data_IF_622792473484
#
_entry.id   IF_622792473484
#
_cell.length_a   1.000
_cell.length_b   1.000
_cell.length_c   1.000
_cell.angle_alpha   90.00
_cell.angle_beta   90.00
_cell.angle_gamma   90.00
#
_symmetry.space_group_name_H-M   'P 1'
#
loop_
_entity.id
_entity.type
_entity.pdbx_description
1 polymer ?
#
# COMPACT_ATOMS: atom_id res chain seq x y z
N UNK A 1 1.26 8.92 -4.34
CA UNK A 1 2.14 9.56 -4.21
C UNK A 1 2.71 9.74 -2.39
N UNK A 2 4.48 10.17 -2.54
CA UNK A 2 4.59 10.50 -1.35
C UNK A 2 5.28 12.25 -1.64
N UNK A 3 4.80 13.08 -0.34
CA UNK A 3 5.11 14.47 -0.21
C UNK A 3 6.50 14.66 -0.76
N UNK A 4 7.27 15.65 -1.29
CA UNK A 4 9.01 15.85 -1.56
C UNK A 4 9.12 16.28 0.03
N UNK A 5 10.63 17.04 -0.19
CA UNK A 5 10.81 17.66 0.78
C UNK A 5 11.06 19.04 0.70
N UNK A 6 11.18 20.22 1.33
CA UNK A 6 11.02 21.40 1.02
C UNK A 6 12.42 21.94 0.69
N UNK A 7 12.12 22.89 -0.54
CA UNK A 7 13.75 23.52 -0.77
C UNK A 7 14.99 23.83 0.22
N UNK A 8 14.41 24.36 1.15
CA UNK A 8 15.54 23.91 2.45
C UNK A 8 14.84 23.36 3.85
N UNK A 9 14.92 21.89 3.42
CA UNK A 9 14.46 21.26 4.42
C UNK A 9 15.01 21.20 5.65
N UNK A 10 16.73 21.29 5.94
CA UNK A 10 17.51 21.73 6.71
C UNK A 10 17.36 23.11 7.52
N UNK A 11 16.71 23.75 7.06
CA UNK A 11 16.32 25.57 8.12
C UNK A 11 14.48 25.01 8.70
N UNK A 12 14.32 24.42 7.56
CA UNK A 12 12.65 23.90 8.21
C UNK A 12 12.61 22.93 9.40
N UNK A 13 13.81 21.84 9.48
CA UNK A 13 13.51 21.01 10.27
C UNK A 13 14.15 21.46 11.53
N UNK A 14 14.88 22.66 11.38
CA UNK A 14 15.28 23.44 12.84
C UNK A 14 14.48 24.01 13.56
N UNK A 15 13.21 24.84 12.77
CA UNK A 15 12.10 25.30 12.98
C UNK A 15 11.22 24.19 13.58
N UNK A 16 11.61 23.18 12.86
CA UNK A 16 10.28 21.85 13.50
C UNK A 16 11.26 21.39 15.01
N UNK A 17 12.11 21.57 15.68
CA UNK A 17 12.69 20.77 16.45
C UNK A 17 12.54 21.89 17.65
N UNK A 18 12.93 23.29 17.26
CA UNK A 18 12.65 24.20 18.27
C UNK A 18 11.10 23.97 18.74
N UNK A 19 10.07 24.24 17.58
CA UNK A 19 8.28 24.03 18.00
C UNK A 19 7.91 22.73 18.18
N UNK A 20 8.78 21.97 18.47
CA UNK A 20 8.73 20.25 18.98
C UNK A 20 8.36 20.33 20.10
N UNK A 21 9.12 20.68 21.22
CA UNK A 21 8.49 20.33 23.13
C UNK A 21 8.36 21.67 23.67
N UNK A 22 7.29 22.85 23.35
CA UNK A 22 6.99 23.89 24.10
C UNK A 22 6.11 23.52 24.83
N UNK A 23 6.32 24.30 25.83
CA UNK A 23 5.27 24.29 26.75
C UNK A 23 3.82 24.42 27.29
N UNK A 24 3.97 25.37 25.86
CA UNK A 24 2.30 25.90 25.40
C UNK A 24 1.81 24.59 24.79
N UNK A 25 2.48 23.69 24.17
CA UNK A 25 1.42 22.43 23.90
C UNK A 25 0.91 21.63 25.24
N UNK A 26 1.25 21.92 26.12
CA UNK A 26 0.23 21.67 27.43
C UNK A 26 -0.86 22.01 27.67
N UNK A 27 -1.26 23.00 26.91
CA UNK A 27 -2.74 23.93 26.98
C UNK A 27 -3.82 23.08 26.28
N UNK A 28 -4.32 21.55 26.77
CA UNK A 28 -4.94 20.79 25.89
C UNK A 28 -6.12 21.84 26.21
N UNK A 29 -6.53 22.16 26.80
CA UNK A 29 -8.10 23.27 26.52
C UNK A 29 -7.87 24.07 25.22
N UNK A 30 -7.08 24.60 25.31
CA UNK A 30 -7.11 26.03 23.89
C UNK A 30 -7.07 25.22 22.77
N UNK A 31 -6.35 24.49 22.67
CA UNK A 31 -5.97 23.59 21.38
C UNK A 31 -7.48 22.22 21.60
N UNK A 32 -7.91 22.01 21.95
CA UNK A 32 -9.03 20.98 22.04
C UNK A 32 -10.28 22.06 21.88
N UNK A 33 -10.27 23.01 22.59
CA UNK A 33 -11.67 23.81 21.75
C UNK A 33 -11.17 24.60 20.48
N UNK A 34 -10.19 25.11 19.61
CA UNK A 34 -10.05 25.03 18.84
C UNK A 34 -10.41 24.12 17.68
N UNK A 35 -9.83 22.75 18.03
CA UNK A 35 -10.24 21.70 17.16
C UNK A 35 -11.90 21.83 17.27
N UNK A 36 -12.50 21.99 18.11
CA UNK A 36 -14.26 21.79 18.16
C UNK A 36 -14.72 23.22 17.52
N UNK A 37 -14.06 23.88 17.63
CA UNK A 37 -14.27 25.13 16.70
C UNK A 37 -14.17 25.22 15.06
N UNK A 38 -13.83 24.65 14.88
CA UNK A 38 -13.13 24.42 13.48
C UNK A 38 -14.13 23.29 12.51
N UNK A 39 -14.55 22.11 13.72
CA UNK A 39 -15.23 20.79 13.23
C UNK A 39 -16.62 21.79 13.07
N UNK A 40 -16.89 22.38 13.94
CA UNK A 40 -18.49 23.10 13.68
C UNK A 40 -18.59 24.48 12.60
N UNK A 41 -17.52 24.72 12.87
CA UNK A 41 -17.44 26.29 11.55
C UNK A 41 -17.91 25.50 10.08
N UNK A 42 -17.01 24.88 10.11
CA UNK A 42 -16.78 23.85 8.43
C UNK A 42 -18.07 22.61 8.26
N UNK A 43 -18.18 22.13 9.68
CA UNK A 43 -19.62 20.88 8.96
C UNK A 43 -18.33 19.70 8.91
N UNK A 44 -17.38 19.62 9.53
CA UNK A 44 -16.14 18.48 8.57
C UNK A 44 -16.51 17.75 10.06
N UNK A 45 -16.06 16.48 9.59
CA UNK A 45 -15.86 15.44 10.42
C UNK A 45 -14.73 15.06 10.77
N UNK A 46 -13.89 15.73 10.54
CA UNK A 46 -12.18 15.58 11.26
C UNK A 46 -11.55 16.85 11.14
N UNK A 47 -10.40 17.41 12.22
CA UNK A 47 -9.95 18.35 11.86
C UNK A 47 -8.52 18.14 13.10
N UNK A 48 -7.22 18.43 12.53
CA UNK A 48 -6.03 18.54 13.35
C UNK A 48 -5.01 19.79 12.98
N UNK A 49 -4.20 19.45 14.07
CA UNK A 49 -2.95 20.17 14.53
C UNK A 49 -1.37 19.58 14.31
N UNK A 50 -0.39 19.68 13.32
CA UNK A 50 0.09 18.54 13.17
C UNK A 50 1.49 19.19 13.02
N UNK A 51 2.78 18.98 13.65
CA UNK A 51 3.98 19.25 13.15
C UNK A 51 4.72 17.85 12.48
N UNK A 52 5.53 17.99 11.24
CA UNK A 52 6.29 17.42 10.05
C UNK A 52 7.57 17.91 10.31
N UNK A 53 8.15 16.39 10.58
CA UNK A 53 9.58 16.23 10.71
C UNK A 53 10.16 15.48 9.48
N UNK A 54 11.68 15.11 9.81
CA UNK A 54 12.02 14.82 8.19
C UNK A 54 11.65 12.97 8.07
N UNK A 55 10.82 12.88 9.68
CA UNK A 55 10.27 11.40 8.91
C UNK A 55 9.32 11.07 9.24
N UNK A 56 8.39 11.96 9.85
CA UNK A 56 7.12 11.68 10.64
C UNK A 56 6.41 12.99 10.14
N UNK A 57 4.96 12.58 10.49
CA UNK A 57 4.04 13.67 10.58
C UNK A 57 4.01 13.02 12.81
N UNK A 58 3.49 14.30 12.91
CA UNK A 58 3.11 13.78 14.71
C UNK A 58 2.01 14.87 14.43
N UNK A 59 1.04 14.40 15.31
CA UNK A 59 0.13 14.91 15.68
C UNK A 59 -0.06 15.35 16.69
N UNK A 60 -0.05 16.94 17.36
CA UNK A 60 -0.22 17.32 18.48
C UNK A 60 -1.50 17.53 19.15
N UNK A 61 -3.13 17.54 18.23
CA UNK A 61 -4.08 17.68 18.61
C UNK A 61 -5.08 16.91 17.20
N UNK A 62 -6.03 16.66 17.96
CA UNK A 62 -7.08 16.03 16.47
C UNK A 62 -8.23 15.48 16.89
N UNK A 63 -9.74 15.13 16.12
CA UNK A 63 -10.67 14.80 15.89
C UNK A 63 -10.82 13.80 14.79
N UNK A 64 -11.56 12.71 14.93
CA UNK A 64 -11.99 12.20 13.56
C UNK A 64 -10.61 11.62 13.12
N UNK A 65 -9.50 11.77 13.60
CA UNK A 65 -7.95 11.25 12.33
C UNK A 65 -7.42 9.96 13.19
N UNK A 66 -7.34 10.02 14.68
CA UNK A 66 -7.38 8.43 15.15
C UNK A 66 -6.32 8.33 15.97
N UNK A 67 -5.33 9.16 14.94
CA UNK A 67 -3.78 8.89 15.43
C UNK A 67 -2.74 9.99 16.25
N UNK A 68 -1.87 9.57 16.96
CA UNK A 68 -0.95 10.43 17.04
C UNK A 68 0.19 11.08 16.43
N UNK A 69 0.38 9.95 15.52
CA UNK A 69 1.88 9.81 14.42
C UNK A 69 1.64 8.89 13.10
N UNK A 70 1.91 9.83 12.18
CA UNK A 70 2.41 8.64 10.98
C UNK A 70 3.59 9.21 10.10
N UNK A 71 3.60 8.53 9.47
CA UNK A 71 5.40 8.63 8.57
C UNK A 71 5.04 9.22 7.61
N UNK A 72 5.89 10.63 7.10
CA UNK A 72 5.94 11.88 6.50
C UNK A 72 5.24 11.15 5.17
N UNK A 73 5.81 9.66 4.53
CA UNK A 73 5.09 9.83 2.91
C UNK A 73 3.53 9.05 2.45
N UNK A 74 3.16 8.86 4.07
CA UNK A 74 1.89 9.10 3.93
C UNK A 74 0.67 10.16 4.15
N UNK A 75 1.81 11.18 4.68
CA UNK A 75 1.06 12.33 5.38
C UNK A 75 0.46 13.21 4.01
N UNK A 76 -0.66 14.01 4.12
CA UNK A 76 -1.33 14.66 3.03
C UNK A 76 -1.01 16.16 4.29
N UNK A 77 -0.57 16.67 5.18
CA UNK A 77 -0.41 17.47 6.42
C UNK A 77 1.67 17.75 5.51
N UNK A 78 2.13 16.19 5.08
CA UNK A 78 3.42 16.85 4.10
C UNK A 78 3.55 17.41 3.40
N UNK A 79 2.16 17.66 2.64
CA UNK A 79 2.06 18.16 1.28
C UNK A 79 1.41 19.54 1.34
N UNK A 80 0.69 19.86 2.05
CA UNK A 80 0.48 21.21 2.85
C UNK A 80 1.35 22.32 3.55
N UNK A 81 2.92 21.99 3.81
CA UNK A 81 3.72 22.45 4.43
C UNK A 81 4.49 22.90 3.25
N UNK A 82 4.32 22.26 1.58
CA UNK A 82 5.10 22.62 0.64
C UNK A 82 4.12 23.62 -0.06
N UNK A 83 3.02 24.40 -0.02
CA UNK A 83 2.43 25.46 -0.08
C UNK A 83 2.81 26.84 1.10
N UNK A 84 2.33 27.98 0.01
CA UNK A 84 2.71 29.40 0.47
C UNK A 84 1.46 29.83 1.15
N UNK A 85 0.36 29.26 0.90
CA UNK A 85 -0.70 29.64 1.71
C UNK A 85 -1.90 28.64 1.81
N UNK A 86 -2.16 27.33 1.18
CA UNK A 86 -2.96 26.06 1.75
C UNK A 86 -2.83 25.36 0.53
N UNK A 87 -3.36 24.03 0.76
CA UNK A 87 -3.21 22.78 -0.39
C UNK A 87 -4.58 22.55 0.39
N UNK A 88 -5.51 21.70 -0.52
CA UNK A 88 -6.97 21.64 -0.86
C UNK A 88 -7.08 20.68 -2.01
N UNK A 89 -8.04 19.34 -1.69
CA UNK A 89 -9.14 18.66 -2.36
C UNK A 89 -9.91 18.28 -1.78
N UNK A 90 -10.74 18.51 -3.20
CA UNK A 90 -12.05 18.14 -3.30
C UNK A 90 -12.71 16.93 -3.19
N UNK A 91 -11.68 16.27 -3.75
CA UNK A 91 -11.80 14.45 -3.59
C UNK A 91 -10.54 13.99 -3.84
N UNK A 92 -9.88 13.67 -2.77
CA UNK A 92 -8.32 13.41 -2.51
C UNK A 92 -8.33 11.58 -3.16
N UNK A 93 -9.85 10.75 -3.90
CA UNK A 93 -9.44 9.53 -4.04
C UNK A 93 -9.60 9.70 -5.35
N UNK A 94 -9.52 11.08 -6.43
CA UNK A 94 -9.51 11.28 -7.81
C UNK A 94 -8.15 12.05 -7.79
N UNK A 95 -7.66 12.41 -7.13
CA UNK A 95 -6.21 13.60 -7.20
C UNK A 95 -5.04 13.07 -7.59
N UNK A 96 -4.30 12.56 -8.61
CA UNK A 96 -3.24 12.28 -8.90
C UNK A 96 -2.12 12.05 -7.91
N UNK A 97 -2.20 12.68 -6.75
CA UNK A 97 -1.16 12.72 -5.94
C UNK A 97 -1.57 11.56 -4.41
N UNK A 98 -2.60 11.95 -4.40
CA UNK A 98 -3.30 11.26 -3.11
C UNK A 98 -3.92 10.47 -3.36
N UNK A 99 -4.52 9.90 -4.27
CA UNK A 99 -5.18 8.69 -4.77
C UNK A 99 -4.95 7.33 -4.47
N UNK A 100 -3.61 7.08 -4.48
CA UNK A 100 -2.97 5.88 -3.88
C UNK A 100 -2.78 6.13 -2.67
N UNK A 101 -2.90 7.09 -1.49
CA UNK A 101 -2.63 7.65 0.28
C UNK A 101 -3.30 6.47 0.23
N UNK A 102 -2.58 6.03 1.73
CA UNK A 102 -3.17 4.89 2.99
C UNK A 102 -4.70 5.63 3.52
N UNK A 103 -4.64 6.88 3.73
CA UNK A 103 -5.50 7.48 4.54
C UNK A 103 -6.65 7.84 4.00
N UNK A 104 -6.25 7.45 2.16
CA UNK A 104 -7.69 7.28 1.08
C UNK A 104 -8.27 6.53 0.95
N UNK A 105 -7.32 5.81 0.38
CA UNK A 105 -7.75 4.08 0.43
C UNK A 105 -8.46 3.71 1.65
N UNK A 106 -7.81 3.46 2.65
CA UNK A 106 -8.50 3.33 4.06
C UNK A 106 -8.37 4.09 4.88
N UNK A 107 -9.02 3.67 6.76
CA UNK A 107 -8.93 4.87 7.77
C UNK A 107 -8.18 5.78 7.77
N UNK A 108 -8.81 7.11 7.87
CA UNK A 108 -10.28 7.58 7.75
C UNK A 108 -10.83 7.90 6.77
N UNK A 109 -10.55 7.34 5.70
CA UNK A 109 -11.07 7.56 4.29
C UNK A 109 -11.35 8.98 3.92
N UNK A 110 -9.92 9.88 4.03
CA UNK A 110 -10.28 11.19 3.48
C UNK A 110 -10.46 11.35 2.04
N UNK A 111 -11.35 12.23 1.80
CA UNK A 111 -11.94 13.02 0.43
C UNK A 111 -11.51 13.96 0.29
N UNK A 112 -12.20 14.92 0.97
CA UNK A 112 -12.27 16.02 1.65
C UNK A 112 -11.01 16.42 2.29
N UNK A 113 -10.41 17.42 1.79
CA UNK A 113 -8.89 18.02 3.15
C UNK A 113 -8.57 19.14 2.32
N UNK A 114 -8.76 20.19 3.67
CA UNK A 114 -7.96 21.21 3.09
C UNK A 114 -7.33 21.62 4.53
N UNK A 115 -6.00 22.29 4.36
CA UNK A 115 -4.82 22.50 5.36
C UNK A 115 -3.94 23.55 4.77
N UNK A 116 -4.36 24.33 5.48
CA UNK A 116 -2.70 25.78 5.52
C UNK A 116 -1.65 25.22 7.02
N UNK A 117 -0.41 25.97 5.92
CA UNK A 117 1.13 25.60 6.55
C UNK A 117 0.71 26.33 7.78
N UNK A 118 1.42 25.76 8.63
CA UNK A 118 1.88 26.48 10.17
C UNK A 118 3.12 27.23 9.97
N UNK A 119 2.98 28.42 9.96
CA UNK A 119 4.72 29.41 9.53
C UNK A 119 5.00 30.33 11.03
N UNK A 120 6.57 29.91 11.16
CA UNK A 120 6.94 30.79 11.93
C UNK A 120 7.42 32.28 11.17
N UNK A 121 7.44 32.62 12.36
CA UNK A 121 8.06 34.33 11.87
C UNK A 121 8.99 34.41 10.88
N UNK A 122 10.16 33.26 11.26
CA UNK A 122 11.36 33.37 10.01
C UNK A 122 10.83 32.24 8.96
N UNK A 123 9.81 32.65 8.28
CA UNK A 123 8.84 31.82 7.26
C UNK A 123 9.01 30.35 6.95
N UNK A 124 8.99 30.16 7.86
CA UNK A 124 9.52 27.92 7.86
C UNK A 124 8.04 27.08 8.12
N UNK A 125 7.74 26.64 7.42
CA UNK A 125 6.73 25.98 7.62
C UNK A 125 6.85 24.40 8.40
N UNK A 126 7.24 24.86 9.55
CA UNK A 126 7.12 23.92 10.82
C UNK A 126 5.62 22.09 10.99
N UNK A 127 4.70 23.11 10.25
CA UNK A 127 3.71 22.12 10.16
C UNK A 127 2.42 22.32 9.87
N UNK A 128 1.03 21.84 9.67
CA UNK A 128 -0.17 22.54 9.28
C UNK A 128 -1.06 22.18 10.27
N UNK A 129 -2.60 22.94 9.94
CA UNK A 129 -3.64 23.44 10.43
C UNK A 129 -4.55 22.95 9.40
N UNK A 130 -5.39 21.70 9.95
CA UNK A 130 -5.73 21.08 8.15
C UNK A 130 -7.56 20.50 8.71
N UNK A 131 -8.54 20.42 8.32
CA UNK A 131 -9.83 19.80 8.45
C UNK A 131 -10.01 18.73 7.14
N UNK A 132 -11.03 17.55 7.45
CA UNK A 132 -10.87 16.73 6.40
C UNK A 132 -12.28 15.53 6.85
N UNK A 133 -12.72 15.40 5.62
CA UNK A 133 -14.43 14.79 5.63
C UNK A 133 -13.66 13.24 5.18
N UNK A 134 -14.59 12.18 5.45
CA UNK A 134 -14.51 11.16 4.58
C UNK A 134 -15.72 11.20 3.15
N UNK A 135 -16.63 12.31 3.24
CA UNK A 135 -17.12 12.84 2.11
C UNK A 135 -16.44 13.69 1.16
N UNK A 136 -16.69 13.56 -0.27
CA UNK A 136 -16.11 14.72 -0.98
C UNK A 136 -16.95 15.77 -0.83
N UNK A 137 -16.41 17.05 -1.45
CA UNK A 137 -17.02 17.90 -1.63
C UNK A 137 -16.86 19.09 -2.94
N UNK A 138 -17.63 19.34 -3.77
CA UNK A 138 -17.84 19.87 -4.50
C UNK A 138 -17.22 20.88 -5.19
N UNK A 139 -16.86 21.84 -4.23
CA UNK A 139 -15.70 23.18 -3.88
C UNK A 139 -15.61 23.23 -2.61
N UNK A 140 -13.80 24.43 -2.66
CA UNK A 140 -13.59 24.68 -1.24
C UNK A 140 -13.86 26.42 -1.20
N UNK A 141 -14.52 26.56 -0.33
CA UNK A 141 -15.02 27.85 -0.36
C UNK A 141 -13.33 28.65 0.14
N UNK A 142 -13.47 29.59 -0.55
CA UNK A 142 -12.69 30.79 0.31
C UNK A 142 -12.75 31.59 1.73
N UNK A 143 -14.06 31.54 2.14
CA UNK A 143 -13.85 32.27 3.57
C UNK A 143 -13.70 30.60 4.05
N UNK A 144 -13.58 29.56 4.13
CA UNK A 144 -12.83 28.53 4.56
C UNK A 144 -11.30 28.67 4.89
N UNK A 145 -10.70 28.64 3.66
CA UNK A 145 -9.51 29.51 3.67
C UNK A 145 -9.12 30.53 4.50
N UNK A 146 -9.82 31.47 4.24
CA UNK A 146 -9.52 32.69 5.38
C UNK A 146 -9.67 32.37 6.78
N UNK A 147 -10.72 31.87 7.41
CA UNK A 147 -10.83 31.54 8.66
C UNK A 147 -9.66 30.51 9.17
N UNK A 148 -9.20 29.41 7.86
CA UNK A 148 -8.64 28.60 8.67
C UNK A 148 -6.93 29.09 8.15
N UNK A 149 -6.60 30.11 7.67
CA UNK A 149 -4.85 31.07 7.97
C UNK A 149 -5.59 31.92 9.12
N UNK A 150 -6.54 32.36 9.63
CA UNK A 150 -6.95 33.10 10.43
C UNK A 150 -6.26 31.92 12.37
N UNK A 151 -7.10 30.91 11.83
CA UNK A 151 -6.35 30.06 13.49
C UNK A 151 -5.41 29.53 13.39
N UNK A 152 -4.94 29.50 12.11
CA UNK A 152 -3.16 29.18 11.89
C UNK A 152 -2.42 30.24 12.53
N UNK A 153 -2.59 31.63 12.57
CA UNK A 153 -1.72 32.67 12.84
C UNK A 153 -2.17 32.68 14.21
N UNK A 154 -3.80 32.50 15.02
CA UNK A 154 -3.92 32.18 16.40
C UNK A 154 -2.72 30.94 17.07
N UNK A 155 -2.56 29.87 16.46
CA UNK A 155 -1.84 29.23 16.64
C UNK A 155 -0.14 29.70 16.74
N UNK A 156 -0.10 30.06 15.41
CA UNK A 156 1.48 30.45 15.47
C UNK A 156 1.84 31.24 16.44
N UNK A 157 0.79 32.67 16.25
CA UNK A 157 0.85 33.67 17.31
C UNK A 157 0.93 32.89 19.07
N UNK A 158 0.40 31.80 19.73
CA UNK A 158 0.19 31.25 20.76
C UNK A 158 1.57 30.56 21.06
N UNK A 159 1.95 29.69 19.36
CA UNK A 159 3.00 28.92 20.01
C UNK A 159 4.38 29.97 20.13
N UNK A 160 4.73 31.16 19.55
CA UNK A 160 5.67 31.99 19.60
C UNK A 160 5.77 33.44 20.44
N UNK A 161 4.24 33.03 20.92
CA UNK A 161 4.50 34.35 22.15
C UNK A 161 5.75 35.38 22.90
N UNK A 162 6.24 33.84 23.73
CA UNK A 162 7.57 34.11 24.12
C UNK A 162 8.86 34.06 23.14
N UNK A 163 8.64 33.96 21.95
CA UNK A 163 9.66 33.92 21.34
C UNK A 163 10.04 35.17 20.20
N UNK A 164 9.13 36.21 20.92
CA UNK A 164 9.39 37.68 20.39
C UNK A 164 10.78 37.82 20.25
N UNK A 165 11.55 37.97 20.66
CA UNK A 165 12.98 37.85 20.66
C UNK A 165 14.09 37.82 19.27
N UNK A 166 13.71 37.13 18.40
CA UNK A 166 15.00 36.60 17.73
C UNK A 166 13.93 37.16 15.88
N UNK A 167 14.20 38.18 14.93
CA UNK A 167 13.48 38.20 13.87
C UNK A 167 14.63 37.51 12.99
N UNK A 168 13.89 37.13 11.97
CA UNK A 168 14.80 36.82 10.28
C UNK A 168 13.79 36.08 8.93
N UNK A 169 13.30 36.94 7.87
CA UNK A 169 13.57 36.56 6.54
C UNK A 169 11.98 35.81 6.15
N UNK A 170 12.33 36.78 5.06
CA UNK A 170 10.58 36.14 4.34
C UNK A 170 10.52 35.32 2.72
N UNK A 171 9.72 35.27 2.09
CA UNK A 171 9.53 34.13 1.01
C UNK A 171 9.76 34.97 -0.21
N UNK A 172 10.40 34.30 -1.56
CA UNK A 172 10.21 34.50 -2.84
C UNK A 172 10.40 33.32 -3.86
N UNK A 173 10.22 32.67 -4.77
CA UNK A 173 9.08 33.17 -5.89
C UNK A 173 8.85 31.84 -6.78
N UNK A 174 7.55 32.36 -7.23
CA UNK A 174 7.04 31.26 -8.30
C UNK A 174 7.54 31.26 -9.70
N UNK A 175 7.59 30.53 -10.88
CA UNK A 175 6.60 30.10 -11.65
C UNK A 175 6.58 29.22 -12.17
N UNK A 176 5.78 27.77 -12.87
CA UNK A 176 4.87 28.39 -14.10
C UNK A 176 5.44 28.82 -15.49
N UNK A 177 5.83 27.80 -16.87
CA UNK A 177 3.58 27.06 -16.91
C UNK A 177 4.23 26.22 -18.09
N UNK A 178 3.24 25.43 -18.47
CA UNK A 178 3.05 24.46 -19.99
C UNK A 178 1.73 24.68 -20.77
N UNK A 179 1.27 24.40 -21.90
CA UNK A 179 1.91 23.42 -23.05
C UNK A 179 1.66 23.73 -24.16
N UNK A 180 1.44 22.66 -25.36
CA UNK A 180 0.46 22.22 -25.95
C UNK A 180 0.32 20.96 -27.22
N UNK A 181 -0.50 20.31 -27.34
CA UNK A 181 -1.26 19.04 -28.73
C UNK A 181 -0.18 18.82 -29.43
N UNK A 182 -0.15 18.43 -30.66
CA UNK A 182 -1.34 17.79 -31.84
C UNK A 182 -0.77 16.30 -32.46
N UNK A 183 -1.68 15.68 -32.91
CA UNK A 183 -3.31 15.22 -33.13
C UNK A 183 -3.13 14.42 -34.59
N UNK A 184 -4.14 13.07 -34.44
CA UNK A 184 -5.10 12.86 -35.47
C UNK A 184 -4.12 11.81 -36.17
N UNK A 185 -4.78 11.26 -37.43
CA UNK A 185 -5.70 10.18 -37.53
C UNK A 185 -5.64 9.35 -38.76
N UNK A 186 -6.03 7.78 -38.74
CA UNK A 186 -6.55 6.99 -40.03
C UNK A 186 -5.58 5.76 -40.33
N UNK A 187 -6.20 4.96 -41.11
CA UNK A 187 -7.41 4.18 -41.72
C UNK A 187 -7.35 2.65 -42.11
N UNK A 188 -8.21 2.33 -42.22
CA UNK A 188 -8.65 0.49 -42.76
C UNK A 188 -8.45 0.32 -44.14
N UNK A 189 -8.98 -1.26 -44.37
CA UNK A 189 -9.67 -2.41 -43.92
C UNK A 189 -9.20 -3.83 -44.37
N UNK A 190 -10.31 -4.57 -44.23
CA UNK A 190 -10.82 -5.78 -44.63
C UNK A 190 -9.65 -7.28 -44.51
N UNK A 191 -9.85 -8.53 -44.87
CA UNK A 191 -11.13 -9.46 -44.70
C UNK A 191 -10.55 -10.80 -44.27
N UNK A 192 -11.01 -11.80 -44.24
CA UNK A 192 -12.54 -12.51 -43.70
C UNK A 192 -11.50 -14.81 -43.58
N UNK A 193 -12.76 -14.93 -43.02
CA UNK A 193 -13.51 -16.56 -43.11
C UNK A 193 -11.95 -17.76 -42.80
N UNK A 194 -12.40 -18.70 -42.20
CA UNK A 194 -12.46 -20.18 -42.26
C UNK A 194 -11.62 -21.42 -41.96
N UNK A 195 -12.03 -22.47 -41.24
CA UNK A 195 -11.67 -23.88 -41.18
C UNK A 195 -10.48 -24.04 -40.16
N UNK A 196 -11.58 -25.19 -39.01
CA UNK A 196 -11.08 -26.38 -38.13
C UNK A 196 -11.14 -27.50 -39.29
N UNK A 197 -10.64 -28.60 -38.67
CA UNK A 197 -10.73 -29.13 -37.21
C UNK A 197 -9.02 -30.07 -37.48
N UNK A 198 -8.51 -30.04 -36.36
CA UNK A 198 -8.08 -32.09 -35.79
C UNK A 198 -7.58 -32.55 -34.51
N UNK A 199 -8.66 -32.69 -33.88
CA UNK A 199 -8.72 -32.79 -32.42
C UNK A 199 -7.74 -33.79 -31.32
N UNK A 200 -6.74 -33.94 -32.25
CA UNK A 200 -5.86 -34.83 -31.16
C UNK A 200 -4.53 -34.57 -30.53
N UNK A 201 -4.62 -33.88 -29.59
CA UNK A 201 -3.44 -33.95 -28.74
C UNK A 201 -3.58 -32.91 -26.98
N UNK A 202 -4.58 -33.86 -26.80
CA UNK A 202 -4.96 -32.87 -25.08
C UNK A 202 -5.59 -33.84 -24.29
N UNK A 203 -5.77 -35.02 -24.64
CA UNK A 203 -6.06 -36.60 -23.68
C UNK A 203 -4.71 -36.52 -22.84
N UNK A 204 -3.50 -36.80 -23.56
CA UNK A 204 -2.10 -37.13 -23.08
C UNK A 204 -1.80 -35.95 -22.09
N UNK A 205 -2.18 -34.71 -22.40
CA UNK A 205 -1.76 -33.38 -21.82
C UNK A 205 -2.33 -33.46 -20.36
N UNK A 206 -3.42 -34.15 -20.08
CA UNK A 206 -4.18 -34.30 -18.93
C UNK A 206 -4.25 -35.37 -17.72
N UNK A 207 -3.89 -36.36 -18.42
CA UNK A 207 -3.89 -37.51 -17.76
C UNK A 207 -5.51 -38.11 -16.85
N UNK A 208 -5.25 -39.47 -16.18
CA UNK A 208 -7.07 -39.93 -15.65
C UNK A 208 -7.59 -39.17 -14.72
N UNK A 209 -8.93 -38.62 -15.60
CA UNK A 209 -9.94 -38.05 -14.53
C UNK A 209 -10.50 -39.17 -13.42
N UNK A 210 -11.27 -38.51 -12.09
CA UNK A 210 -11.32 -39.77 -11.16
C UNK A 210 -12.56 -39.34 -10.70
N UNK A 211 -13.18 -38.25 -10.60
CA UNK A 211 -14.66 -38.28 -10.27
C UNK A 211 -15.79 -38.92 -11.71
N UNK A 212 -16.78 -39.37 -11.19
CA UNK A 212 -17.86 -39.88 -11.88
C UNK A 212 -18.97 -38.66 -11.67
N UNK A 213 -18.95 -37.98 -11.11
CA UNK A 213 -19.97 -36.63 -10.25
C UNK A 213 -20.24 -35.43 -11.29
N UNK A 214 -21.48 -35.30 -11.85
CA UNK A 214 -21.53 -34.35 -12.64
C UNK A 214 -21.18 -32.83 -12.07
N UNK A 215 -21.23 -32.65 -11.30
CA UNK A 215 -20.83 -31.51 -10.24
C UNK A 215 -19.82 -31.06 -10.00
N UNK A 216 -18.37 -31.64 -10.40
CA UNK A 216 -17.50 -31.07 -9.76
C UNK A 216 -16.86 -30.59 -10.51
N UNK A 217 -16.12 -29.94 -10.51
CA UNK A 217 -14.63 -28.84 -11.00
C UNK A 217 -13.55 -29.68 -11.25
N UNK A 218 -13.79 -30.81 -12.53
CA UNK A 218 -12.20 -31.79 -12.73
C UNK A 218 -10.88 -31.30 -12.56
N UNK A 219 -10.53 -31.80 -11.38
CA UNK A 219 -8.85 -31.86 -11.55
C UNK A 219 -8.30 -33.15 -12.01
N UNK A 220 -7.13 -32.82 -12.47
CA UNK A 220 -6.23 -34.45 -13.00
C UNK A 220 -4.97 -34.03 -12.10
N UNK A 221 -3.89 -35.28 -11.79
CA UNK A 221 -3.26 -35.57 -11.33
C UNK A 221 -1.99 -35.88 -12.22
N UNK A 222 -0.34 -35.21 -11.87
CA UNK A 222 0.38 -35.84 -12.65
C UNK A 222 1.70 -36.29 -12.67
N UNK A 223 1.70 -35.88 -11.17
CA UNK A 223 2.89 -37.12 -10.10
C UNK A 223 2.54 -38.65 -9.46
N UNK A 224 1.66 -38.57 -9.95
CA UNK A 224 0.89 -39.87 -8.59
C UNK A 224 1.44 -39.95 -7.29
N UNK A 225 1.42 -38.89 -6.91
CA UNK A 225 2.11 -38.76 -5.38
C UNK A 225 0.69 -39.19 -4.05
N UNK A 226 -0.11 -39.47 -4.54
CA UNK A 226 -1.35 -40.10 -3.77
C UNK A 226 -1.81 -39.47 -2.08
N UNK A 227 -1.17 -38.27 -2.04
CA UNK A 227 -1.59 -37.42 -0.52
C UNK A 227 -2.68 -36.62 -0.43
N UNK A 228 -3.72 -36.98 -0.03
CA UNK A 228 -5.12 -35.82 -0.07
C UNK A 228 -4.73 -34.33 0.14
N UNK A 229 -4.28 -33.44 -0.84
CA UNK A 229 -4.41 -32.06 -0.56
C UNK A 229 -5.57 -31.54 -1.10
N UNK A 230 -6.71 -31.74 -0.30
CA UNK A 230 -8.11 -31.11 -0.40
C UNK A 230 -8.04 -28.98 -1.00
N UNK A 231 -8.77 -29.14 -1.87
CA UNK A 231 -8.85 -27.10 -2.43
C UNK A 231 -9.84 -27.35 -1.76
N UNK A 232 -9.23 -26.58 -0.10
CA UNK A 232 -10.51 -26.20 0.65
C UNK A 232 -11.83 -25.00 0.47
N UNK A 233 -13.11 -25.72 0.64
CA UNK A 233 -14.02 -24.67 0.18
C UNK A 233 -14.10 -23.49 1.23
N UNK A 234 -13.89 -23.48 2.43
CA UNK A 234 -13.62 -22.62 3.01
C UNK A 234 -13.32 -21.31 2.99
N UNK A 235 -11.94 -21.58 1.97
CA UNK A 235 -11.17 -20.35 1.45
C UNK A 235 -12.01 -19.36 0.56
N UNK A 236 -13.28 -19.79 0.21
CA UNK A 236 -14.17 -18.69 -0.54
C UNK A 236 -14.59 -17.98 -0.04
N UNK A 237 -13.68 -16.94 -0.06
CA UNK A 237 -14.14 -15.39 0.77
C UNK A 237 -14.93 -14.50 -0.12
N UNK A 238 -15.82 -14.94 -1.40
CA UNK A 238 -16.88 -14.61 -1.57
C UNK A 238 -18.13 -14.40 -1.26
N UNK A 239 -18.18 -15.71 0.23
CA UNK A 239 -19.41 -15.52 1.56
C UNK A 239 -19.05 -14.22 2.10
N UNK A 240 -17.96 -13.87 2.50
CA UNK A 240 -17.37 -12.46 3.52
C UNK A 240 -17.35 -11.25 2.79
N UNK A 241 -17.43 -11.07 1.34
CA UNK A 241 -17.13 -9.99 0.70
C UNK A 241 -18.28 -8.62 1.07
N UNK A 242 -18.28 -8.50 2.58
CA UNK A 242 -19.39 -7.58 2.47
C UNK A 242 -19.28 -6.00 2.07
N UNK A 243 -19.67 -5.19 1.27
CA UNK A 243 -18.98 -4.26 0.74
C UNK A 243 -18.52 -2.99 1.28
N UNK A 244 -18.44 -2.95 2.81
CA UNK A 244 -18.74 -2.11 3.58
C UNK A 244 -17.86 -2.43 4.60
N UNK A 245 -16.79 -1.48 4.71
CA UNK A 245 -16.20 -0.92 6.71
C UNK A 245 -16.21 -2.26 7.76
N UNK A 246 -16.27 -2.91 8.09
CA UNK A 246 -16.59 -3.78 9.57
C UNK A 246 -15.02 -4.26 9.73
N UNK A 247 -14.26 -5.04 8.52
CA UNK A 247 -13.27 -5.42 8.64
C UNK A 247 -12.09 -5.16 8.79
N UNK A 248 -11.70 -3.69 9.11
CA UNK A 248 -10.19 -3.13 9.18
C UNK A 248 -10.17 -2.65 10.81
N UNK A 249 -9.37 -3.27 11.09
CA UNK A 249 -9.21 -3.20 12.66
C UNK A 249 -8.96 -1.94 12.92
N UNK A 250 -9.29 -0.97 13.22
CA UNK A 250 -9.09 0.24 13.65
C UNK A 250 -7.93 0.81 14.89
N UNK A 251 -7.65 -0.52 15.86
CA UNK A 251 -6.34 -0.71 17.02
C UNK A 251 -5.61 -1.04 16.14
N UNK A 252 -5.28 -1.95 14.94
CA UNK A 252 -4.31 -2.41 14.31
C UNK A 252 -3.90 -1.47 13.37
N UNK A 253 -4.84 -0.56 12.78
CA UNK A 253 -4.59 0.47 11.47
C UNK A 253 -3.66 1.68 12.44
N UNK A 254 -4.35 2.09 13.52
CA UNK A 254 -3.81 2.84 14.40
C UNK A 254 -2.17 2.73 14.10
N UNK A 255 -1.93 1.58 14.98
CA UNK A 255 -0.60 0.82 15.64
C UNK A 255 0.29 1.12 14.21
N UNK A 256 -0.26 0.64 13.08
CA UNK A 256 0.86 0.42 12.10
C UNK A 256 0.72 1.87 11.20
N UNK A 257 0.37 2.50 11.40
CA UNK A 257 0.67 4.14 11.10
C UNK A 257 1.87 4.42 11.66
N UNK A 258 2.26 4.39 12.97
CA UNK A 258 3.69 4.57 13.97
C UNK A 258 4.59 4.04 12.74
N UNK A 259 4.71 3.08 12.26
CA UNK A 259 5.88 1.77 11.03
C UNK A 259 6.28 2.78 10.31
N UNK A 260 7.57 2.90 10.13
CA UNK A 260 8.70 3.78 9.26
C UNK A 260 8.43 3.26 8.32
N UNK A 261 8.36 1.94 7.76
CA UNK A 261 8.29 1.26 6.83
C UNK A 261 7.82 -0.69 6.39
N UNK A 262 7.82 -1.14 5.92
CA UNK A 262 6.80 -2.51 5.80
C UNK A 262 7.99 -3.63 6.80
N UNK A 263 9.23 -3.73 6.37
CA UNK A 263 9.51 -4.39 7.69
C UNK A 263 8.96 -4.21 9.05
N UNK A 264 9.17 -2.85 9.34
CA UNK A 264 8.55 -2.30 10.47
C UNK A 264 7.27 -2.94 11.09
N UNK A 265 6.35 -2.93 10.00
CA UNK A 265 4.95 -2.83 10.29
C UNK A 265 4.84 -4.32 9.90
N UNK A 266 5.46 -5.25 9.35
CA UNK A 266 4.84 -6.53 9.04
C UNK A 266 5.31 -7.27 10.15
N UNK A 267 6.71 -6.64 11.12
CA UNK A 267 6.82 -7.57 12.51
C UNK A 267 6.01 -7.32 13.56
N UNK A 268 5.37 -5.93 13.40
CA UNK A 268 4.52 -5.56 14.60
C UNK A 268 3.48 -6.05 14.38
N UNK A 269 2.76 -6.74 12.82
CA UNK A 269 1.71 -7.40 12.70
C UNK A 269 1.65 -9.24 13.14
N UNK A 270 2.95 -9.42 12.64
CA UNK A 270 3.30 -10.53 13.32
C UNK A 270 3.09 -10.97 14.70
N UNK A 271 3.55 -10.01 15.39
CA UNK A 271 3.53 -9.65 16.79
C UNK A 271 1.65 -9.99 17.05
N UNK A 272 0.93 -9.10 16.64
CA UNK A 272 -0.23 -8.95 16.69
C UNK A 272 -1.23 -9.90 16.73
N UNK A 273 -0.90 -10.84 15.25
CA UNK A 273 -1.61 -12.23 15.10
C UNK A 273 -0.99 -13.08 16.11
N UNK A 274 0.18 -13.20 17.14
CA UNK A 274 0.36 -13.79 17.74
C UNK A 274 -0.41 -13.84 18.78
N UNK A 275 -0.43 -12.50 19.47
CA UNK A 275 -1.32 -12.11 20.55
C UNK A 275 -2.76 -11.99 20.56
N UNK A 276 -3.37 -12.26 19.73
CA UNK A 276 -4.84 -12.61 19.56
C UNK A 276 -5.03 -13.90 19.13
N UNK A 277 -4.25 -14.67 18.20
CA UNK A 277 -4.52 -15.93 18.20
C UNK A 277 -4.39 -16.56 18.45
N UNK A 278 -2.90 -16.76 19.29
CA UNK A 278 -2.32 -17.86 19.69
C UNK A 278 -1.65 -18.52 18.69
N UNK A 279 -0.78 -18.05 17.50
CA UNK A 279 0.28 -18.68 16.85
C UNK A 279 0.94 -18.83 17.46
N UNK A 280 2.19 -19.97 17.14
CA UNK A 280 2.99 -20.31 17.71
C UNK A 280 4.25 -19.69 16.82
N UNK A 281 4.17 -19.25 15.39
CA UNK A 281 5.12 -18.44 14.43
C UNK A 281 3.97 -17.78 13.35
N UNK A 282 4.80 -16.56 12.96
CA UNK A 282 3.96 -15.67 12.47
C UNK A 282 5.28 -14.89 11.60
N UNK A 283 4.91 -15.00 9.99
CA UNK A 283 6.00 -14.34 9.25
C UNK A 283 5.43 -13.93 7.74
N UNK A 284 5.82 -12.58 7.30
CA UNK A 284 5.62 -12.39 6.04
C UNK A 284 6.77 -12.12 5.05
N UNK A 285 6.55 -13.22 3.86
CA UNK A 285 7.83 -13.12 3.07
C UNK A 285 7.40 -12.31 1.89
N UNK A 286 8.15 -11.54 1.02
CA UNK A 286 7.55 -11.38 -0.49
C UNK A 286 8.88 -12.68 -1.36
N UNK A 287 7.25 -12.96 -2.65
CA UNK A 287 8.32 -13.51 -3.56
C UNK A 287 8.32 -12.78 -5.03
N UNK A 288 9.99 -12.79 -5.49
CA UNK A 288 9.98 -12.19 -6.55
C UNK A 288 10.41 -12.95 -7.67
N UNK A 289 9.96 -13.10 -8.52
CA UNK A 289 10.27 -14.22 -9.72
C UNK A 289 10.04 -13.51 -11.14
N UNK A 290 11.08 -14.21 -12.20
CA UNK A 290 12.26 -12.90 -13.13
C UNK A 290 12.11 -13.81 -13.68
N UNK A 291 11.68 -13.92 -15.43
CA UNK A 291 11.43 -15.03 -16.29
C UNK A 291 12.32 -14.28 -17.47
N UNK A 292 13.49 -14.83 -18.03
CA UNK A 292 14.05 -14.30 -19.30
C UNK A 292 12.68 -14.25 -20.54
N UNK A 293 13.31 -12.78 -21.30
CA UNK A 293 12.36 -12.54 -22.25
C UNK A 293 12.98 -11.85 -23.35
N UNK A 294 12.46 -11.82 -24.11
CA UNK A 294 13.06 -10.80 -26.05
C UNK A 294 11.76 -10.18 -26.60
N UNK A 295 12.01 -8.96 -26.90
CA UNK A 295 11.41 -8.85 -28.36
C UNK A 295 12.66 -8.20 -29.50
N UNK A 296 11.78 -8.22 -30.40
CA UNK A 296 12.51 -7.29 -31.80
C UNK A 296 12.36 -5.32 -31.24
N UNK A 297 13.68 -5.20 -31.33
CA UNK A 297 14.01 -3.73 -30.85
C UNK A 297 12.93 -2.57 -31.15
N UNK A 298 12.42 -2.89 -32.36
CA UNK A 298 11.81 -1.88 -33.09
C UNK A 298 10.17 -1.83 -32.40
N UNK A 299 9.76 -2.92 -31.58
CA UNK A 299 8.93 -3.05 -30.41
C UNK A 299 9.00 -2.91 -29.55
N UNK A 300 10.20 -2.67 -29.16
CA UNK A 300 10.76 -2.48 -27.42
C UNK A 300 9.85 -1.04 -26.90
N UNK A 301 9.04 -1.78 -25.31
CA UNK A 301 8.77 -0.65 -24.76
C UNK A 301 9.07 0.44 -24.42
N UNK A 302 8.80 1.90 -24.61
CA UNK A 302 9.82 2.98 -24.16
C UNK A 302 10.24 3.34 -23.36
N UNK A 303 9.59 2.54 -21.94
CA UNK A 303 9.52 3.11 -20.63
C UNK A 303 10.48 1.92 -19.87
N UNK A 304 11.54 2.21 -18.81
CA UNK A 304 12.26 1.21 -18.55
C UNK A 304 11.43 -0.23 -17.66
N UNK A 305 10.52 -0.15 -17.05
CA UNK A 305 9.24 -0.77 -16.67
C UNK A 305 7.65 -0.31 -17.18
N UNK A 306 7.59 -1.36 -17.87
CA UNK A 306 6.29 -1.47 -18.49
C UNK A 306 5.27 -2.46 -17.69
N UNK A 307 3.95 -2.71 -17.55
CA UNK A 307 2.95 -3.77 -17.15
C UNK A 307 2.51 -4.35 -18.88
N UNK A 308 2.68 -5.91 -18.49
CA UNK A 308 2.76 -7.12 -19.66
C UNK A 308 1.32 -6.50 -20.39
N UNK A 309 0.00 -6.43 -19.62
CA UNK A 309 -1.23 -6.41 -20.13
C UNK A 309 -1.70 -4.88 -20.99
N UNK A 310 -0.89 -3.90 -20.39
CA UNK A 310 -0.98 -2.59 -20.77
C UNK A 310 -0.25 -2.13 -22.21
N UNK A 311 0.77 -2.88 -22.05
CA UNK A 311 2.02 -3.06 -23.12
C UNK A 311 1.48 -3.65 -24.31
N UNK A 312 1.25 -2.87 -25.42
CA UNK A 312 0.62 -3.15 -27.09
C UNK A 312 1.22 -4.27 -27.95
N UNK A 313 2.34 -4.69 -27.76
CA UNK A 313 3.56 -5.93 -28.32
C UNK A 313 3.70 -6.93 -26.85
N UNK A 314 2.55 -7.49 -26.31
CA UNK A 314 3.11 -8.35 -25.14
C UNK A 314 2.97 -9.42 -26.33
N UNK A 315 2.00 -9.79 -27.02
CA UNK A 315 2.16 -10.68 -27.91
C UNK A 315 3.02 -11.18 -28.84
N UNK A 316 3.89 -10.57 -28.65
CA UNK A 316 5.55 -10.26 -29.71
C UNK A 316 6.52 -10.52 -28.73
N UNK A 317 6.48 -10.60 -27.11
CA UNK A 317 7.41 -11.04 -26.45
C UNK A 317 7.74 -12.60 -26.76
N UNK A 318 8.62 -12.76 -26.74
CA UNK A 318 9.56 -13.83 -26.52
C UNK A 318 9.74 -14.85 -25.26
N UNK A 319 9.58 -16.15 -24.53
CA UNK A 319 9.74 -16.26 -23.28
C UNK A 319 11.27 -16.91 -23.68
N UNK A 320 12.27 -16.94 -22.88
CA UNK A 320 13.96 -17.57 -23.21
C UNK A 320 13.94 -18.25 -22.03
N UNK A 321 13.22 -19.16 -21.16
CA UNK A 321 13.68 -19.49 -20.31
C UNK A 321 12.50 -19.88 -19.03
N UNK A 322 13.22 -20.23 -18.33
CA UNK A 322 12.27 -20.87 -16.73
C UNK A 322 12.09 -19.48 -15.77
N UNK A 323 11.23 -19.47 -14.57
CA UNK A 323 11.03 -18.64 -13.76
C UNK A 323 12.65 -18.62 -12.75
N UNK A 324 13.40 -17.71 -12.51
CA UNK A 324 13.94 -17.50 -11.60
C UNK A 324 13.24 -17.15 -10.44
N UNK A 325 13.31 -17.64 -9.15
CA UNK A 325 12.07 -17.29 -8.20
C UNK A 325 13.26 -17.27 -7.01
N UNK A 326 12.80 -15.96 -6.01
CA UNK A 326 13.18 -15.44 -5.46
C UNK A 326 12.07 -15.21 -3.91
N UNK A 327 12.75 -15.86 -2.28
CA UNK A 327 11.60 -15.32 -1.95
C UNK A 327 12.59 -14.86 -0.86
N UNK A 328 12.31 -13.48 -0.05
CA UNK A 328 12.99 -12.37 1.19
C UNK A 328 11.54 -12.17 2.39
N UNK A 329 12.27 -13.10 3.87
CA UNK A 329 12.18 -12.75 4.22
C UNK A 329 11.62 -11.09 5.57
N UNK A 330 10.34 -10.83 5.03
CA UNK A 330 10.44 -9.15 5.12
C UNK A 330 9.86 -9.39 7.15
N UNK A 331 9.75 -10.23 8.02
CA UNK A 331 9.17 -10.25 9.10
C UNK A 331 8.89 -11.05 9.58
N UNK A 332 9.04 -11.58 11.20
CA UNK A 332 9.11 -12.81 11.82
C UNK A 332 8.66 -12.64 12.61
N UNK A 333 7.51 -13.36 13.85
CA UNK A 333 8.35 -13.08 14.86
C UNK A 333 7.49 -15.37 15.82
N UNK A 334 7.66 -14.85 16.91
CA UNK A 334 7.53 -16.65 17.10
C UNK A 334 8.30 -17.33 17.33
N UNK A 335 8.27 -18.65 17.40
CA UNK A 335 9.66 -19.91 17.21
C UNK A 335 9.89 -19.30 15.60
N UNK A 336 11.42 -19.12 16.14
CA UNK A 336 12.03 -18.66 14.75
C UNK A 336 13.21 -19.43 14.28
N UNK A 337 13.63 -20.51 14.81
CA UNK A 337 14.48 -21.39 14.32
C UNK A 337 14.39 -22.04 13.48
N UNK A 338 15.26 -22.45 12.41
CA UNK A 338 15.27 -22.64 11.11
C UNK A 338 14.62 -22.44 9.98
N UNK A 339 13.95 -20.90 10.47
CA UNK A 339 12.95 -20.59 9.52
C UNK A 339 13.84 -19.17 9.14
N UNK A 340 14.86 -19.88 7.25
CA UNK A 340 15.39 -18.54 6.60
C UNK A 340 14.43 -18.04 5.22
N UNK A 341 15.30 -17.88 4.20
CA UNK A 341 14.40 -17.47 3.39
C UNK A 341 14.23 -18.17 2.03
N UNK A 342 14.47 -19.67 2.35
CA UNK A 342 14.69 -20.45 1.96
C UNK A 342 14.05 -21.88 2.48
N UNK A 343 13.10 -21.96 3.87
CA UNK A 343 12.57 -22.83 4.06
C UNK A 343 11.10 -22.40 3.13
N UNK A 344 10.41 -24.45 2.92
CA UNK A 344 10.01 -24.27 2.40
C UNK A 344 9.09 -24.18 1.20
N UNK A 345 10.06 -23.53 0.32
CA UNK A 345 9.82 -22.82 -1.21
C UNK A 345 9.06 -23.51 -2.10
N UNK A 346 8.78 -24.50 -1.94
CA UNK A 346 7.29 -25.72 -2.94
C UNK A 346 6.32 -25.19 -2.38
N UNK A 347 6.23 -25.34 -0.56
CA UNK A 347 4.62 -25.06 -0.03
C UNK A 347 4.30 -23.03 -0.52
N UNK A 348 5.02 -22.60 0.09
CA UNK A 348 5.15 -21.36 -0.58
C UNK A 348 4.47 -20.86 -2.10
N UNK A 349 5.46 -21.89 -3.00
CA UNK A 349 5.06 -21.60 -4.25
C UNK A 349 3.45 -21.86 -5.20
N UNK A 350 3.15 -22.81 -4.16
CA UNK A 350 2.36 -24.01 -4.25
C UNK A 350 0.41 -22.41 -3.98
N UNK A 351 1.27 -22.22 -2.55
CA UNK A 351 0.61 -21.06 -1.89
C UNK A 351 0.35 -19.75 -2.36
N UNK A 352 1.48 -18.80 -3.21
CA UNK A 352 0.90 -18.19 -4.05
C UNK A 352 0.34 -18.23 -5.70
N UNK A 353 0.65 -19.66 -5.52
CA UNK A 353 -0.60 -20.59 -6.97
C UNK A 353 -1.64 -20.38 -6.76
N UNK A 354 -2.50 -20.81 -5.77
CA UNK A 354 -3.75 -20.66 -5.20
C UNK A 354 -4.26 -19.90 -5.03
N UNK A 355 -5.62 -18.59 -5.81
CA UNK A 355 -6.03 -17.55 -5.40
C UNK A 355 -6.19 -16.93 -3.72
N UNK A 356 -6.36 -18.06 -2.65
CA UNK A 356 -6.59 -18.12 -1.86
C UNK A 356 -5.45 -18.42 -0.18
N UNK A 357 -4.91 -18.63 -1.06
CA UNK A 357 -3.48 -19.65 -0.13
C UNK A 357 -4.32 -21.28 -0.42
N UNK A 358 -3.41 -21.41 1.10
CA UNK A 358 -2.88 -22.97 1.60
C UNK A 358 -3.33 -22.89 2.73
N UNK A 359 -4.15 -24.51 3.35
CA UNK A 359 -3.87 -24.41 4.83
C UNK A 359 -2.90 -25.94 4.98
N UNK A 360 -1.42 -25.45 5.58
CA UNK A 360 -1.04 -26.50 5.98
C UNK A 360 -0.94 -27.41 7.17
N UNK A 361 -0.96 -28.68 6.77
CA UNK A 361 -0.95 -29.98 8.06
C UNK A 361 0.16 -31.08 7.71
N UNK A 362 0.72 -31.47 8.56
CA UNK A 362 1.72 -32.49 8.11
C UNK A 362 1.58 -33.50 9.92
N UNK A 363 2.02 -34.77 9.39
CA UNK A 363 2.01 -35.97 10.60
C UNK A 363 3.22 -36.26 10.82
N UNK A 364 4.67 -36.00 9.94
CA UNK A 364 6.01 -36.20 9.85
C UNK A 364 6.70 -35.99 11.68
N UNK A 365 6.86 -36.45 12.12
CA UNK A 365 7.94 -36.88 13.33
C UNK A 365 8.48 -35.69 13.96
N UNK A 366 9.26 -35.21 13.06
CA UNK A 366 10.56 -34.43 12.90
C UNK A 366 9.90 -32.75 12.41
N UNK A 367 8.54 -32.58 12.01
CA UNK A 367 8.34 -30.76 11.81
C UNK A 367 8.20 -30.19 12.88
N UNK A 368 8.62 -29.47 12.84
CA UNK A 368 8.71 -27.94 13.71
C UNK A 368 7.19 -27.60 13.79
N UNK A 369 6.60 -27.93 12.70
CA UNK A 369 4.72 -27.46 12.84
C UNK A 369 4.28 -28.12 12.17
N UNK A 370 2.96 -28.35 13.20
CA UNK A 370 2.02 -29.46 12.27
C UNK A 370 0.87 -29.01 11.82
N UNK A 371 0.10 -27.90 12.27
CA UNK A 371 -0.43 -27.43 11.04
C UNK A 371 -0.69 -25.09 10.83
N UNK A 372 -0.75 -25.17 9.78
CA UNK A 372 -1.11 -23.58 9.60
C UNK A 372 -1.60 -22.88 8.43
N UNK A 373 -1.16 -22.00 8.22
CA UNK A 373 -1.78 -21.47 6.58
C UNK A 373 -1.44 -20.75 6.08
N UNK A 374 -0.86 -20.67 4.74
CA UNK A 374 -0.24 -19.35 4.29
C UNK A 374 -1.01 -18.99 3.01
N UNK A 375 -1.40 -17.12 3.03
CA UNK A 375 -1.92 -16.57 2.43
C UNK A 375 -1.55 -15.35 1.86
N UNK A 376 -1.80 -15.74 0.02
CA UNK A 376 -0.90 -14.58 -0.92
C UNK A 376 -2.03 -13.45 -0.84
N UNK A 377 -1.41 -12.57 0.09
CA UNK A 377 -2.39 -10.92 0.67
C UNK A 377 -1.96 -9.87 -0.73
N UNK A 378 -1.36 -9.81 -1.10
CA UNK A 378 -0.80 -9.11 -2.74
C UNK A 378 0.03 -10.21 -3.69
N UNK A 379 -0.66 -9.61 -4.97
CA UNK A 379 -0.14 -10.01 -6.09
C UNK A 379 0.36 -8.72 -6.90
N UNK A 380 1.73 -8.82 -7.22
CA UNK A 380 2.48 -7.92 -8.55
C UNK A 380 1.76 -8.02 -9.84
N UNK A 381 1.06 -7.52 -10.71
CA UNK A 381 1.14 -7.67 -11.68
C UNK A 381 2.32 -8.11 -12.96
N UNK A 382 2.03 -8.77 -13.76
CA UNK A 382 3.47 -8.67 -14.28
C UNK A 382 3.65 -7.57 -15.26
N UNK A 383 5.38 -7.63 -15.23
CA UNK A 383 5.87 -6.36 -15.38
C UNK A 383 7.28 -6.51 -16.75
N UNK A 384 6.84 -6.25 -18.02
CA UNK A 384 8.46 -6.07 -18.48
C UNK A 384 9.60 -5.21 -18.05
N UNK A 385 10.49 -5.67 -17.98
CA UNK A 385 11.81 -4.54 -17.41
C UNK A 385 13.01 -4.84 -18.52
N UNK A 386 13.36 -4.06 -18.77
CA UNK A 386 14.44 -3.69 -19.39
C UNK A 386 16.09 -3.97 -19.05
N UNK A 387 16.77 -5.14 -19.81
CA UNK A 387 18.08 -5.20 -19.37
C UNK A 387 18.96 -3.75 -19.57
N UNK A 388 18.46 -3.58 -20.71
CA UNK A 388 19.70 -2.03 -20.87
C UNK A 388 18.68 -0.86 -20.52
N UNK A 389 19.35 0.39 -21.65
CA UNK A 389 19.16 1.52 -21.83
C UNK A 389 19.72 1.24 -23.41
N UNK A 390 20.54 0.60 -23.84
CA UNK A 390 21.29 0.94 -25.59
C UNK A 390 20.40 -0.02 -25.96
N UNK A 391 20.39 0.41 -27.48
CA UNK A 391 19.18 -0.17 -28.77
C UNK A 391 20.20 -1.37 -29.06
N UNK A 392 20.05 -2.84 -28.59
CA UNK A 392 20.79 -3.95 -29.66
C UNK A 392 19.89 -3.20 -30.55
N UNK A 393 19.95 -3.96 -31.69
CA UNK A 393 19.90 -3.46 -32.98
C UNK A 393 18.31 -4.15 -34.15
N UNK A 394 18.56 -5.43 -33.70
CA UNK A 394 17.78 -6.45 -34.28
C UNK A 394 16.56 -6.99 -32.99
N UNK A 395 17.28 -7.34 -32.05
CA UNK A 395 17.24 -7.96 -30.38
C UNK A 395 16.97 -7.46 -29.12
N UNK A 396 16.08 -7.35 -28.16
CA UNK A 396 16.53 -6.68 -27.05
C UNK A 396 16.28 -7.89 -25.73
N UNK A 397 17.07 -8.26 -24.50
CA UNK A 397 16.59 -9.23 -23.73
C UNK A 397 16.07 -8.03 -22.78
N UNK A 398 14.75 -8.45 -22.39
CA UNK A 398 14.01 -8.15 -21.23
C UNK A 398 14.21 -8.91 -19.91
N UNK A 399 13.52 -8.62 -18.86
CA UNK A 399 12.97 -9.79 -17.61
C UNK A 399 11.31 -9.66 -17.42
N UNK A 400 10.16 -10.62 -17.62
CA UNK A 400 9.38 -10.57 -17.03
C UNK A 400 9.43 -10.71 -15.82
N UNK A 401 8.68 -10.06 -14.96
CA UNK A 401 9.29 -10.01 -13.46
C UNK A 401 7.53 -9.98 -12.71
N UNK A 402 7.57 -10.88 -12.01
CA UNK A 402 5.84 -11.24 -10.95
C UNK A 402 6.48 -11.81 -10.07
N UNK A 403 5.75 -11.24 -9.36
CA UNK A 403 5.98 -12.15 -7.67
C UNK A 403 4.46 -11.73 -6.76
N UNK A 404 4.62 -11.33 -5.29
CA UNK A 404 4.09 -10.87 -4.35
C UNK A 404 3.93 -10.99 -3.10
N UNK A 405 3.25 -11.05 -2.35
CA UNK A 405 3.19 -11.05 -0.48
C UNK A 405 2.87 -11.68 -0.49
N UNK A 406 3.19 -13.00 0.81
CA UNK A 406 2.39 -14.45 1.61
C UNK A 406 2.67 -13.08 2.78
N UNK A 407 1.57 -14.27 3.90
CA UNK A 407 1.49 -14.46 5.36
C UNK A 407 1.75 -15.71 5.24
N UNK A 408 1.99 -15.69 6.48
CA UNK A 408 2.18 -17.42 7.05
C UNK A 408 2.31 -17.62 8.44
N UNK A 409 1.13 -18.44 8.83
CA UNK A 409 0.90 -18.49 10.55
C UNK A 409 0.58 -19.91 10.54
N UNK A 410 1.66 -20.48 11.71
CA UNK A 410 1.72 -21.94 12.01
C UNK A 410 1.91 -22.48 13.32
N UNK A 411 1.36 -23.22 14.05
CA UNK A 411 1.46 -24.20 15.11
C UNK A 411 2.43 -25.00 15.35
N UNK A 412 2.51 -25.50 16.38
CA UNK A 412 3.60 -26.28 16.78
C UNK A 412 2.57 -27.73 17.20
N UNK A 413 1.70 -27.37 17.26
CA UNK A 413 0.26 -28.82 18.14
C UNK A 413 -0.02 -28.27 16.89
N UNK A 414 -1.39 -29.78 16.76
CA UNK A 414 -2.15 -29.77 15.97
C UNK A 414 -3.18 -29.31 15.86
N UNK A 415 -3.62 -28.04 15.23
CA UNK A 415 -4.66 -27.12 15.94
C UNK A 415 -5.25 -26.34 14.21
N UNK A 416 -6.94 -26.94 14.20
CA UNK A 416 -7.60 -26.25 13.10
C UNK A 416 -7.73 -24.80 13.66
N UNK A 417 -8.12 -24.24 12.06
CA UNK A 417 -7.78 -22.45 11.95
C UNK A 417 -8.91 -22.13 11.59
N UNK A 418 -9.87 -21.26 11.85
CA UNK A 418 -11.25 -21.16 12.06
C UNK A 418 -11.34 -20.12 10.57
N UNK A 419 -12.50 -19.73 10.09
CA UNK A 419 -12.88 -19.48 9.03
C UNK A 419 -12.60 -17.62 9.45
N UNK A 420 -12.83 -17.49 10.81
CA UNK A 420 -12.90 -16.08 11.69
C UNK A 420 -11.43 -15.54 11.36
N UNK A 421 -10.59 -16.40 12.04
CA UNK A 421 -8.95 -16.34 12.67
C UNK A 421 -8.52 -15.94 10.61
N UNK A 422 -8.91 -16.92 9.71
CA UNK A 422 -8.79 -16.54 8.20
C UNK A 422 -8.72 -15.12 7.78
N UNK A 423 -10.03 -14.77 8.13
CA UNK A 423 -10.76 -13.62 8.01
C UNK A 423 -9.93 -12.67 8.38
N UNK A 424 -9.11 -12.21 9.84
CA UNK A 424 -8.68 -11.60 10.57
C UNK A 424 -7.42 -11.68 10.10
N UNK A 425 -6.79 -12.92 9.75
CA UNK A 425 -5.34 -12.90 8.96
C UNK A 425 -5.24 -12.26 7.95
N UNK A 426 -6.39 -12.59 7.08
CA UNK A 426 -6.48 -11.33 5.65
C UNK A 426 -6.97 -10.13 5.42
N UNK A 427 -7.51 -9.54 6.81
CA UNK A 427 -8.12 -8.28 6.88
C UNK A 427 -6.69 -7.47 7.32
N UNK A 428 -6.17 -8.39 8.46
CA UNK A 428 -5.06 -7.30 8.87
C UNK A 428 -3.73 -7.27 7.86
N UNK A 429 -3.30 -8.34 6.99
CA UNK A 429 -2.59 -8.26 5.67
C UNK A 429 -2.82 -7.60 4.73
N UNK A 430 -4.65 -7.49 4.53
CA UNK A 430 -5.14 -6.33 4.14
C UNK A 430 -4.66 -4.38 4.03
N UNK A 431 -4.72 -4.35 5.60
CA UNK A 431 -4.08 -3.36 5.44
C UNK A 431 -3.07 -3.21 5.74
N UNK A 432 -1.97 -4.16 5.83
CA UNK A 432 -0.45 -3.98 5.27
C UNK A 432 -0.59 -3.75 3.61
N UNK A 433 -1.13 -3.98 2.95
CA UNK A 433 -1.25 -3.81 1.67
C UNK A 433 -1.79 -2.88 1.36
N UNK A 434 -2.90 -2.12 1.84
CA UNK A 434 -3.18 -0.73 1.67
C UNK A 434 -2.41 0.58 1.90
N UNK A 435 -1.53 -0.26 3.29
CA UNK A 435 -0.81 1.03 3.68
C UNK A 435 0.54 0.70 2.65
N UNK A 436 1.17 0.35 2.08
CA UNK A 436 2.47 -0.23 2.14
C UNK A 436 2.82 -0.25 0.42
N UNK A 437 1.46 -1.20 0.36
CA UNK A 437 2.03 -2.02 -1.49
C UNK A 437 1.15 -1.09 -2.37
N UNK A 438 0.15 -0.86 -2.31
CA UNK A 438 -0.81 0.23 -2.85
C UNK A 438 -0.64 1.34 -3.80
N UNK A 439 1.08 2.15 -2.97
CA UNK A 439 1.28 3.12 -3.46
C UNK A 439 1.59 3.67 -5.13
#
# INVERSE_FOLDING_TARGET
MSAPESYNEAKRLRAVDIHSNLPHWGNSGKFNFLIKKMLNLFGTNGASISLINARYQVVKYQQGLGFAKCARQISLDAHAILSSQFFALNDASKDWRTNSNPLVKGLPYIKYFVAVPLITRQNEAIGALSIFDSFARDNVNENTILILKQMANEVMQYLEEDMTSIPGISKKGQSRENPSQVGSASTNPNCSISSTPSSVSLLEKFGRATSRDPTSSIIFERDGSGSSYQNHTLLRFSRFYHPYDDLIDLSVWKQMLGCKNFRVASNLLARILIDRLGFHCVYFMQMQASRPARIKGVRLPKEREVLLRDFKHNNKVEICGDDSIRFQLLGIQGVVEGIDSNWEKEFHLRAFGVKHGVIYHTSESKATFRSGVCIPFYRIPEKLVRRSQRRTVDVTDLYLRHGGYLISCFNTNNREITEEEIGYIYGCASILRRMYLMM
#
